data_IF_785658277768
#
_entry.id   IF_785658277768
#
_cell.length_a   1.000
_cell.length_b   1.000
_cell.length_c   1.000
_cell.angle_alpha   90.00
_cell.angle_beta   90.00
_cell.angle_gamma   90.00
#
_symmetry.space_group_name_H-M   'P 1'
#
loop_
_entity.id
_entity.type
_entity.pdbx_description
1 polymer ?
#
# COMPACT_ATOMS: atom_id res chain seq x y z
N UNK A 1 9.90 61.13 0.46
CA UNK A 1 10.09 60.84 -1.00
C UNK A 1 11.36 60.05 -1.04
N UNK A 2 11.77 58.42 -1.28
CA UNK A 2 10.60 57.61 -1.20
C UNK A 2 11.66 56.53 -0.50
N UNK A 3 11.33 55.34 0.12
CA UNK A 3 11.02 54.11 -0.20
C UNK A 3 12.05 53.24 0.01
N UNK A 4 12.70 52.37 1.17
CA UNK A 4 12.73 51.22 1.00
C UNK A 4 13.50 50.09 -0.02
N UNK A 5 14.75 49.82 -0.05
CA UNK A 5 15.30 48.40 -0.81
C UNK A 5 15.14 47.29 0.08
N UNK A 6 14.01 46.43 -0.44
CA UNK A 6 13.80 45.31 0.34
C UNK A 6 14.81 44.40 0.56
N UNK A 7 14.37 43.54 2.00
CA UNK A 7 14.89 42.61 2.46
C UNK A 7 15.12 41.59 1.50
N UNK A 8 15.96 40.22 1.36
CA UNK A 8 15.90 39.24 0.61
C UNK A 8 15.18 38.09 1.43
N UNK A 9 14.19 38.05 1.41
CA UNK A 9 13.52 37.00 2.53
C UNK A 9 13.67 35.73 1.79
N UNK A 10 14.39 34.92 2.72
CA UNK A 10 14.95 33.58 2.31
C UNK A 10 14.28 32.82 2.73
N UNK A 11 12.59 32.90 2.45
CA UNK A 11 11.85 31.81 3.17
C UNK A 11 11.83 30.96 2.03
N UNK A 12 13.45 29.36 2.59
CA UNK A 12 13.35 28.06 2.21
C UNK A 12 11.99 27.58 2.93
N UNK A 13 10.90 27.22 2.01
CA UNK A 13 9.64 26.29 2.16
C UNK A 13 10.04 25.36 2.56
N UNK A 14 10.30 24.73 4.15
CA UNK A 14 10.10 23.24 4.56
C UNK A 14 9.44 22.73 3.88
N UNK A 15 10.06 22.19 3.01
CA UNK A 15 9.30 20.82 2.33
C UNK A 15 8.76 20.02 3.42
N UNK A 16 7.78 19.71 3.22
CA UNK A 16 6.83 18.80 3.92
C UNK A 16 7.19 16.97 3.56
N UNK A 17 7.79 16.61 3.88
CA UNK A 17 8.13 15.20 4.11
C UNK A 17 6.91 14.88 3.95
N UNK A 18 6.57 13.74 2.64
CA UNK A 18 5.62 12.98 2.42
C UNK A 18 5.50 12.29 3.61
N UNK A 19 3.87 11.99 3.66
CA UNK A 19 3.69 11.48 5.30
C UNK A 19 3.58 9.97 4.56
N UNK A 20 3.90 8.65 3.97
CA UNK A 20 3.30 7.65 3.25
C UNK A 20 3.05 6.36 4.30
N UNK A 21 1.53 6.18 3.56
CA UNK A 21 1.15 4.98 4.25
C UNK A 21 1.07 3.46 3.14
N UNK A 22 1.49 2.32 4.12
CA UNK A 22 1.47 1.28 3.22
C UNK A 22 -0.22 0.52 3.68
N UNK A 23 -1.05 0.47 2.64
CA UNK A 23 -2.34 -0.54 2.99
C UNK A 23 -1.87 -1.93 2.83
N UNK A 24 -2.64 -3.21 3.28
CA UNK A 24 -1.56 -4.14 3.63
C UNK A 24 -3.68 -5.04 3.75
N UNK A 25 -4.14 -5.59 2.41
CA UNK A 25 -5.56 -6.46 2.02
C UNK A 25 -5.37 -7.72 2.32
N UNK A 26 -5.94 -8.29 3.28
CA UNK A 26 -5.47 -9.61 3.26
C UNK A 26 -6.64 -10.51 3.34
N UNK A 27 -6.24 -11.55 3.17
CA UNK A 27 -7.46 -12.72 2.45
C UNK A 27 -9.24 -12.50 1.86
N UNK A 28 -9.94 -12.86 1.48
CA UNK A 28 -10.98 -12.57 0.80
C UNK A 28 -11.52 -11.23 0.95
N UNK A 29 -11.92 -10.78 2.30
CA UNK A 29 -12.68 -10.06 2.79
C UNK A 29 -11.60 -8.70 2.39
N UNK A 30 -10.79 -8.69 3.30
CA UNK A 30 -9.79 -7.72 3.11
C UNK A 30 -9.69 -7.29 1.67
N UNK A 31 -9.48 -8.36 0.56
CA UNK A 31 -9.12 -7.90 -0.52
C UNK A 31 -9.96 -7.24 -1.33
N UNK A 32 -11.63 -7.99 -1.06
CA UNK A 32 -12.58 -7.35 -2.06
C UNK A 32 -12.59 -5.86 -1.41
N UNK A 33 -12.58 -5.53 0.11
CA UNK A 33 -12.53 -4.11 0.29
C UNK A 33 -11.68 -3.33 -0.61
N UNK A 34 -10.36 -3.78 -0.20
CA UNK A 34 -9.25 -3.53 -1.18
C UNK A 34 -9.39 -2.91 -2.46
N UNK A 35 -9.97 -3.66 -2.91
CA UNK A 35 -9.79 -3.54 -4.83
C UNK A 35 -11.07 -2.07 -4.98
N UNK A 36 -12.24 -2.56 -4.10
CA UNK A 36 -13.50 -1.05 -4.14
C UNK A 36 -13.10 -0.22 -4.06
N UNK A 37 -11.80 0.19 -2.64
CA UNK A 37 -11.41 1.45 -1.87
C UNK A 37 -10.39 1.82 -3.11
N UNK A 38 -9.71 1.00 -3.54
CA UNK A 38 -8.82 1.77 -4.74
C UNK A 38 -9.66 1.76 -6.04
N UNK A 39 -10.50 1.72 -6.44
CA UNK A 39 -11.46 2.16 -7.57
C UNK A 39 -11.71 3.58 -7.06
N UNK A 40 -12.39 3.92 -5.84
CA UNK A 40 -12.74 4.82 -5.55
C UNK A 40 -11.31 5.98 -5.21
N UNK A 41 -10.74 5.58 -4.57
CA UNK A 41 -9.18 6.35 -4.42
C UNK A 41 -8.86 7.08 -5.99
N UNK A 42 -8.71 6.25 -7.10
CA UNK A 42 -8.75 6.33 -8.29
C UNK A 42 -9.25 7.21 -8.68
N UNK A 43 -11.15 7.24 -8.67
CA UNK A 43 -11.72 8.36 -8.97
C UNK A 43 -11.67 9.32 -8.21
N UNK A 44 -11.58 9.43 -7.12
CA UNK A 44 -11.36 10.85 -6.29
C UNK A 44 -10.10 11.68 -6.89
N UNK A 45 -8.81 11.14 -7.15
CA UNK A 45 -8.00 11.42 -7.64
C UNK A 45 -7.42 11.79 -9.29
N UNK A 46 -8.78 11.50 -10.12
CA UNK A 46 -8.33 11.46 -11.20
C UNK A 46 -7.67 10.66 -12.05
N UNK A 47 -7.02 9.46 -11.33
CA UNK A 47 -5.98 8.32 -11.69
C UNK A 47 -6.76 7.26 -12.57
N UNK A 48 -6.50 7.21 -14.20
CA UNK A 48 -7.02 5.84 -14.74
C UNK A 48 -6.96 4.62 -14.23
N UNK A 49 -7.51 3.83 -14.60
CA UNK A 49 -7.23 2.57 -14.38
C UNK A 49 -5.55 1.42 -14.33
N UNK A 50 -5.08 1.97 -15.55
CA UNK A 50 -3.89 2.24 -15.98
C UNK A 50 -2.52 2.81 -15.28
N UNK A 51 -3.03 3.19 -14.20
CA UNK A 51 -2.21 4.66 -13.22
C UNK A 51 -1.50 5.63 -13.80
N UNK A 52 -2.36 6.43 -14.99
CA UNK A 52 -2.22 7.46 -15.85
C UNK A 52 -2.58 8.70 -15.02
N UNK A 53 -2.58 9.60 -14.89
CA UNK A 53 -2.95 10.86 -14.40
C UNK A 53 -3.24 11.85 -15.43
N UNK A 54 -4.00 12.06 -16.38
CA UNK A 54 -3.50 13.41 -17.33
C UNK A 54 -3.62 14.64 -16.93
N UNK A 55 -4.26 15.05 -15.91
CA UNK A 55 -4.45 16.65 -15.45
C UNK A 55 -2.92 16.38 -14.62
N UNK A 56 -2.46 15.38 -14.21
CA UNK A 56 -0.93 15.92 -13.54
C UNK A 56 -0.09 16.66 -14.13
N UNK A 57 0.03 17.66 -14.38
CA UNK A 57 1.37 18.33 -14.73
C UNK A 57 2.63 18.42 -14.35
N UNK A 58 2.85 17.87 -13.42
CA UNK A 58 4.00 18.39 -12.32
C UNK A 58 4.86 16.82 -11.92
N UNK A 59 4.62 16.14 -12.46
CA UNK A 59 5.10 14.70 -12.54
C UNK A 59 7.00 15.14 -11.93
N UNK A 60 6.61 14.58 -10.78
CA UNK A 60 7.79 14.71 -10.34
C UNK A 60 8.31 16.11 -9.07
N UNK A 61 7.30 16.91 -8.96
CA UNK A 61 7.40 18.31 -8.69
C UNK A 61 6.22 18.41 -7.52
N UNK A 62 5.01 17.58 -7.81
CA UNK A 62 4.01 17.64 -6.96
C UNK A 62 3.83 17.56 -4.87
N UNK A 63 4.00 18.62 -4.39
CA UNK A 63 3.34 18.53 -2.92
C UNK A 63 2.18 18.37 -2.48
N UNK A 64 1.35 17.11 -3.54
CA UNK A 64 -0.04 16.68 -3.45
C UNK A 64 0.13 15.58 -2.23
N UNK A 65 -1.60 15.75 -1.88
CA UNK A 65 -1.31 14.61 -0.51
C UNK A 65 -1.55 13.43 -1.18
N UNK A 66 -2.51 13.21 -2.10
CA UNK A 66 -2.22 11.18 -2.74
C UNK A 66 -0.75 10.78 -3.15
N UNK A 67 0.12 11.39 -3.11
CA UNK A 67 1.67 10.80 -2.70
C UNK A 67 1.69 10.39 -1.19
N UNK A 68 0.87 10.48 -0.65
CA UNK A 68 0.87 9.30 0.87
C UNK A 68 0.34 8.22 0.38
N UNK A 69 -0.42 7.72 -0.47
CA UNK A 69 -1.14 6.31 -0.94
C UNK A 69 -0.77 5.80 -2.13
N UNK A 70 0.16 6.61 -3.29
CA UNK A 70 0.12 6.70 -4.68
C UNK A 70 1.99 6.55 -4.65
N UNK A 71 2.82 6.07 -5.41
CA UNK A 71 4.07 6.13 -5.64
C UNK A 71 3.93 6.72 -7.31
N UNK A 72 4.92 7.41 -7.77
CA UNK A 72 5.16 7.51 -9.14
C UNK A 72 6.00 7.15 -10.01
N UNK A 73 5.99 6.57 -10.81
CA UNK A 73 7.33 6.01 -12.02
C UNK A 73 7.67 7.05 -12.72
N UNK A 74 8.79 7.09 -13.20
CA UNK A 74 9.18 7.73 -14.27
C UNK A 74 8.90 7.67 -15.44
N UNK A 75 7.41 7.41 -15.84
CA UNK A 75 6.81 6.89 -17.08
C UNK A 75 5.37 7.84 -16.34
N UNK A 76 5.31 8.84 -15.65
CA UNK A 76 3.92 9.33 -14.90
C UNK A 76 3.10 8.02 -14.24
N UNK A 77 3.50 7.04 -13.97
CA UNK A 77 2.20 5.79 -13.87
C UNK A 77 2.27 5.83 -12.30
N UNK A 78 1.03 6.46 -11.47
CA UNK A 78 0.89 6.00 -10.47
C UNK A 78 0.49 4.67 -9.93
N UNK A 79 1.10 4.57 -9.30
CA UNK A 79 0.84 2.71 -8.32
C UNK A 79 0.66 3.08 -7.12
N UNK A 80 -0.24 2.17 -6.74
CA UNK A 80 -0.84 2.13 -5.28
C UNK A 80 0.27 2.01 -4.35
N UNK A 81 0.38 2.61 -3.26
CA UNK A 81 1.31 2.13 -2.37
C UNK A 81 0.27 0.67 -1.34
N UNK A 82 0.02 -0.49 -2.05
CA UNK A 82 -0.60 -1.32 -1.51
C UNK A 82 0.13 -2.55 -1.56
N UNK A 83 -0.50 -3.83 -0.64
CA UNK A 83 -0.28 -5.32 -0.78
C UNK A 83 -1.43 -6.12 -0.75
N UNK A 84 -1.39 -6.74 -1.60
CA UNK A 84 -2.77 -7.82 -1.46
C UNK A 84 -2.27 -9.09 -1.05
N UNK A 85 -2.82 -9.85 -0.31
CA UNK A 85 -2.73 -10.99 0.17
C UNK A 85 -3.52 -12.42 0.21
N UNK A 86 -3.71 -13.47 -0.62
CA UNK A 86 -4.60 -14.51 -0.03
C UNK A 86 -3.67 -15.77 -0.21
N UNK A 87 -4.21 -16.45 0.86
CA UNK A 87 -3.49 -17.84 0.73
C UNK A 87 -3.84 -18.90 -0.41
N UNK A 88 -5.00 -18.33 -1.14
CA UNK A 88 -5.38 -18.88 -2.68
C UNK A 88 -5.88 -17.92 -3.52
N UNK A 89 -5.80 -18.66 -4.76
CA UNK A 89 -5.97 -17.33 -5.47
C UNK A 89 -7.24 -16.73 -5.95
N UNK A 90 -8.18 -17.46 -5.93
CA UNK A 90 -9.60 -16.84 -6.40
C UNK A 90 -9.19 -15.31 -6.36
N UNK A 91 -9.61 -14.88 -4.89
CA UNK A 91 -9.86 -13.24 -5.24
C UNK A 91 -8.89 -12.36 -5.82
N UNK A 92 -7.55 -12.59 -5.90
CA UNK A 92 -6.54 -12.00 -6.44
C UNK A 92 -7.04 -12.05 -7.43
N UNK A 93 -6.56 -13.36 -8.63
CA UNK A 93 -6.92 -13.63 -10.15
C UNK A 93 -8.08 -12.49 -10.29
N UNK A 94 -9.04 -12.20 -9.44
CA UNK A 94 -10.35 -11.57 -10.11
C UNK A 94 -9.24 -9.73 -10.31
N UNK A 95 -8.72 -9.57 -9.20
CA UNK A 95 -8.07 -8.38 -9.52
C UNK A 95 -6.97 -8.52 -10.44
N UNK A 96 -6.20 -9.51 -10.79
CA UNK A 96 -5.44 -9.64 -12.04
C UNK A 96 -6.04 -9.54 -13.45
N UNK A 97 -7.44 -9.49 -13.48
CA UNK A 97 -8.05 -9.50 -14.70
C UNK A 97 -8.72 -8.97 -15.03
N UNK A 98 -9.34 -8.03 -13.92
CA UNK A 98 -10.32 -6.79 -13.80
C UNK A 98 -9.77 -5.97 -14.24
N UNK A 99 -10.91 -4.47 -14.29
CA UNK A 99 -10.38 -3.45 -14.76
C UNK A 99 -9.49 -2.94 -14.18
N UNK A 100 -8.58 -2.68 -13.13
CA UNK A 100 -7.58 -1.98 -12.17
C UNK A 100 -6.17 -3.12 -12.52
N UNK A 101 -6.29 -4.09 -13.46
CA UNK A 101 -5.20 -4.96 -13.36
C UNK A 101 -3.89 -4.75 -13.85
N UNK A 102 -4.17 -3.35 -14.52
CA UNK A 102 -2.80 -2.84 -14.84
C UNK A 102 -2.20 -1.88 -13.57
N UNK A 103 -3.25 -1.14 -12.49
CA UNK A 103 -2.82 -0.43 -11.66
C UNK A 103 -1.69 -0.97 -10.55
N UNK A 104 -1.91 -2.04 -10.51
CA UNK A 104 -0.86 -2.53 -9.10
C UNK A 104 0.35 -2.83 -9.58
N UNK A 105 1.32 -3.20 -8.89
CA UNK A 105 2.46 -4.09 -8.87
C UNK A 105 2.29 -5.64 -8.94
N UNK A 106 2.87 -6.24 -10.15
CA UNK A 106 2.46 -8.24 -9.82
C UNK A 106 2.78 -8.17 -8.56
N UNK A 107 3.94 -7.92 -8.63
CA UNK A 107 4.58 -8.16 -7.06
C UNK A 107 4.10 -8.08 -5.44
N UNK A 108 3.17 -6.90 -5.79
CA UNK A 108 2.03 -6.66 -5.23
C UNK A 108 1.01 -7.96 -4.38
N UNK A 109 0.68 -8.45 -5.65
CA UNK A 109 -0.68 -9.09 -5.87
C UNK A 109 -0.15 -10.74 -5.04
N UNK A 110 0.08 -11.67 -3.75
CA UNK A 110 0.91 -12.31 -3.78
C UNK A 110 -0.55 -13.64 -3.14
N UNK A 111 -0.34 -14.98 -3.93
CA UNK A 111 -1.13 -16.16 -3.71
C UNK A 111 -0.45 -17.17 -3.03
N UNK A 112 -1.30 -17.76 -2.36
CA UNK A 112 -0.96 -19.26 -1.40
C UNK A 112 -1.52 -19.57 -2.77
N UNK A 113 -1.08 -21.29 -2.41
CA UNK A 113 -1.87 -22.41 -3.05
C UNK A 113 -2.88 -22.90 -1.90
N UNK A 114 -2.83 -23.12 -1.24
CA UNK A 114 -3.45 -23.44 0.14
C UNK A 114 -4.39 -22.66 1.19
N UNK A 115 -5.39 -22.77 0.77
CA UNK A 115 -6.15 -22.01 1.72
C UNK A 115 -6.33 -22.27 3.39
N UNK A 116 -6.69 -21.32 4.25
CA UNK A 116 -6.78 -21.63 5.74
C UNK A 116 -8.18 -22.71 6.02
N UNK A 117 -8.73 -22.39 5.28
CA UNK A 117 -10.33 -22.93 5.31
C UNK A 117 -10.82 -22.81 6.49
N UNK A 118 -11.04 -21.08 6.75
CA UNK A 118 -11.68 -20.92 7.70
C UNK A 118 -11.22 -21.41 9.58
N UNK A 119 -10.01 -21.76 9.13
CA UNK A 119 -9.56 -21.61 10.86
C UNK A 119 -8.12 -21.11 10.85
N UNK A 120 -8.26 -20.58 11.93
CA UNK A 120 -7.46 -19.29 12.41
C UNK A 120 -5.83 -20.46 12.56
N UNK A 121 -6.15 -21.73 12.96
CA UNK A 121 -4.66 -21.98 13.04
C UNK A 121 -3.91 -22.50 12.11
N UNK A 122 -4.75 -22.64 11.16
CA UNK A 122 -4.06 -22.62 9.64
C UNK A 122 -3.37 -21.84 9.13
N UNK A 123 -4.49 -20.62 9.42
CA UNK A 123 -4.02 -19.19 8.65
C UNK A 123 -2.32 -18.69 9.05
N UNK A 124 -2.33 -18.72 10.70
CA UNK A 124 -1.17 -18.32 11.70
C UNK A 124 0.12 -19.68 11.69
N UNK A 125 -0.50 -20.55 11.86
CA UNK A 125 0.63 -21.68 12.50
C UNK A 125 1.00 -22.33 11.06
N UNK A 126 0.61 -22.61 10.35
CA UNK A 126 0.90 -23.58 9.19
C UNK A 126 0.65 -23.00 8.27
N UNK A 127 -0.08 -22.66 7.39
CA UNK A 127 -0.49 -22.70 5.95
C UNK A 127 0.27 -20.95 5.72
N UNK A 128 -0.02 -20.01 6.66
CA UNK A 128 0.58 -18.41 6.81
C UNK A 128 1.61 -18.85 7.24
N UNK A 129 2.69 -19.97 7.96
CA UNK A 129 4.47 -19.68 7.98
C UNK A 129 5.01 -19.85 6.49
N UNK A 130 4.15 -20.63 5.57
CA UNK A 130 5.04 -20.76 4.54
C UNK A 130 5.00 -19.71 3.46
N UNK A 131 4.27 -18.73 3.42
CA UNK A 131 4.26 -17.28 3.27
C UNK A 131 4.54 -15.58 3.52
N UNK A 132 4.39 -15.83 5.11
CA UNK A 132 5.10 -14.89 6.03
C UNK A 132 6.27 -13.83 5.88
N UNK A 133 7.62 -14.84 4.87
CA UNK A 133 8.62 -14.23 4.66
C UNK A 133 8.83 -13.28 3.28
N UNK A 134 8.20 -14.46 2.28
CA UNK A 134 7.72 -13.54 0.73
C UNK A 134 6.96 -12.20 1.55
N UNK A 135 5.75 -12.21 2.19
CA UNK A 135 4.83 -10.92 2.30
C UNK A 135 5.82 -9.77 2.86
N UNK A 136 6.75 -10.03 4.04
CA UNK A 136 7.37 -9.51 4.33
C UNK A 136 8.21 -8.78 3.53
N UNK A 137 8.72 -9.48 3.11
CA UNK A 137 9.78 -8.66 1.90
C UNK A 137 9.49 -7.91 0.93
N UNK A 138 8.03 -8.21 1.00
CA UNK A 138 7.51 -7.33 -0.25
C UNK A 138 6.85 -6.24 0.38
N UNK A 139 6.73 -6.25 1.45
CA UNK A 139 6.56 -4.82 2.48
C UNK A 139 7.66 -4.21 2.95
N UNK A 140 8.64 -4.79 2.85
CA UNK A 140 10.34 -3.87 2.89
C UNK A 140 10.44 -3.34 2.03
N UNK A 141 10.17 -3.74 0.51
CA UNK A 141 10.71 -3.09 -1.01
C UNK A 141 9.72 -2.00 -0.86
N UNK A 142 8.47 -1.92 -0.54
CA UNK A 142 7.34 -0.65 -0.20
C UNK A 142 7.76 0.03 0.37
N UNK A 143 8.49 -0.50 1.95
CA UNK A 143 8.84 0.94 2.57
C UNK A 143 9.97 1.44 2.71
N UNK A 144 10.90 0.55 1.70
CA UNK A 144 12.50 1.41 1.30
C UNK A 144 12.02 2.53 0.04
N UNK A 145 10.99 2.38 -0.99
CA UNK A 145 10.28 3.50 -1.85
C UNK A 145 9.77 5.09 -1.22
N UNK A 146 9.45 4.71 0.72
CA UNK A 146 8.86 5.99 1.23
C UNK A 146 9.93 6.93 1.60
N UNK A 147 10.01 7.98 1.84
CA UNK A 147 10.90 9.34 2.44
C UNK A 147 10.17 9.05 3.70
N UNK A 148 9.58 9.06 4.00
CA UNK A 148 8.90 8.85 5.88
C UNK A 148 7.22 8.00 6.23
N UNK A 149 7.55 6.66 5.51
CA UNK A 149 6.70 5.79 6.20
C UNK A 149 6.21 5.99 7.70
N UNK A 150 4.47 6.21 7.49
CA UNK A 150 3.92 6.99 8.95
C UNK A 150 3.39 5.45 9.64
N UNK A 151 3.27 4.64 8.88
CA UNK A 151 2.75 3.30 9.04
C UNK A 151 1.89 2.49 8.09
N UNK A 152 1.50 1.41 8.56
CA UNK A 152 0.10 0.31 7.67
C UNK A 152 -1.45 0.42 8.34
N UNK A 153 -2.02 0.36 6.57
CA UNK A 153 -3.24 0.32 6.99
C UNK A 153 -3.71 -1.05 6.86
N UNK A 154 -4.37 -1.89 7.48
CA UNK A 154 -4.61 -3.52 7.67
C UNK A 154 -5.97 -3.52 7.43
N UNK A 155 -6.63 -4.22 6.20
CA UNK A 155 -7.84 -4.90 6.20
C UNK A 155 -7.77 -6.20 6.19
N UNK A 156 -8.70 -6.57 6.91
CA UNK A 156 -8.93 -8.22 7.11
C UNK A 156 -9.66 -8.24 7.52
N UNK A 157 -10.89 -9.69 7.55
CA UNK A 157 -11.48 -10.10 8.12
C UNK A 157 -11.41 -10.88 9.72
N UNK A 158 -12.48 -10.82 10.14
CA UNK A 158 -12.33 -11.26 11.97
C UNK A 158 -12.60 -13.16 11.42
N UNK A 159 -13.73 -13.34 10.49
CA UNK A 159 -14.29 -14.43 10.71
C UNK A 159 -13.51 -15.50 9.85
N UNK A 160 -12.41 -15.34 8.66
CA UNK A 160 -11.69 -16.06 7.52
C UNK A 160 -10.29 -16.76 8.40
N UNK A 161 -9.87 -17.51 8.05
CA UNK A 161 -8.79 -18.16 8.35
C UNK A 161 -7.58 -17.69 8.29
N UNK A 162 -7.43 -17.03 6.90
CA UNK A 162 -6.41 -15.70 6.50
C UNK A 162 -6.47 -14.59 6.79
N UNK A 163 -7.75 -14.20 6.52
CA UNK A 163 -7.70 -12.63 7.35
C UNK A 163 -7.51 -12.54 8.84
N UNK A 164 -8.12 -13.48 9.92
CA UNK A 164 -7.84 -14.01 11.36
C UNK A 164 -6.30 -14.02 11.31
N UNK A 165 -6.06 -15.31 11.13
CA UNK A 165 -4.82 -16.22 11.80
C UNK A 165 -3.76 -15.79 10.79
N UNK A 166 -3.39 -15.63 9.54
CA UNK A 166 -2.43 -15.11 9.09
C UNK A 166 -1.88 -13.47 9.40
N UNK A 167 -3.10 -12.41 9.42
CA UNK A 167 -3.28 -11.02 9.92
C UNK A 167 -2.23 -11.19 11.65
N UNK A 168 -2.69 -11.91 12.42
CA UNK A 168 -2.16 -11.87 13.46
C UNK A 168 -0.79 -12.30 13.34
N UNK A 169 -0.20 -13.16 12.80
CA UNK A 169 1.10 -13.59 12.39
C UNK A 169 1.55 -12.63 11.46
N UNK A 170 1.38 -11.84 10.64
CA UNK A 170 1.58 -10.41 9.77
C UNK A 170 1.70 -9.42 11.17
N UNK A 171 0.86 -9.00 12.03
CA UNK A 171 1.07 -8.30 13.19
C UNK A 171 2.03 -8.25 14.22
N UNK A 172 2.40 -9.70 14.19
CA UNK A 172 3.81 -10.15 15.02
C UNK A 172 5.02 -9.66 14.27
N UNK A 173 5.01 -10.21 13.36
CA UNK A 173 6.12 -9.98 12.52
C UNK A 173 6.38 -8.48 12.26
N UNK A 174 5.85 -7.44 11.60
CA UNK A 174 5.33 -5.55 11.64
C UNK A 174 5.57 -5.37 12.62
N UNK A 175 5.72 -5.63 13.93
CA UNK A 175 5.77 -5.33 15.40
C UNK A 175 7.03 -5.28 15.86
N UNK A 176 7.69 -5.88 15.24
CA UNK A 176 9.38 -6.70 15.53
C UNK A 176 10.14 -6.03 14.83
N UNK A 177 9.53 -5.49 12.84
CA UNK A 177 10.66 -5.25 12.17
C UNK A 177 9.81 -3.09 11.78
N UNK A 178 8.90 -2.84 12.27
CA UNK A 178 8.31 -1.49 12.60
C UNK A 178 8.35 -0.98 13.35
N UNK A 179 8.46 -2.04 14.89
CA UNK A 179 8.35 -1.52 16.19
C UNK A 179 8.79 -0.53 16.77
N UNK A 180 8.58 1.28 16.39
CA UNK A 180 9.31 2.16 17.39
C UNK A 180 10.84 1.67 18.35
N UNK A 181 11.03 2.00 18.22
CA UNK A 181 12.56 1.40 19.43
C UNK A 181 12.54 2.66 20.64
N UNK A 182 11.81 2.16 21.60
CA UNK A 182 11.61 2.91 22.86
C UNK A 182 13.24 3.40 22.95
N UNK A 183 13.77 4.40 22.39
CA UNK A 183 15.13 5.04 22.78
C UNK A 183 14.79 6.05 23.90
#
# INVERSE_FOLDING_TARGET
MSTLKGCEDSHTKKRLMPREVISVHIGQAGVQIGNACWELFCLEHGIQPDGQMPSDTTIGYGDDAFNTFFSETNSGKHVPRSIFVDLEPTVIDEIRTGTYKSLFHPEQLITGKEDAANNYARGHYTAGRTHIDMVIDRLRKLSEQCFGLQGFLIFHSFGGGTGSGFTALLMERLSVEYGKSRN
#
